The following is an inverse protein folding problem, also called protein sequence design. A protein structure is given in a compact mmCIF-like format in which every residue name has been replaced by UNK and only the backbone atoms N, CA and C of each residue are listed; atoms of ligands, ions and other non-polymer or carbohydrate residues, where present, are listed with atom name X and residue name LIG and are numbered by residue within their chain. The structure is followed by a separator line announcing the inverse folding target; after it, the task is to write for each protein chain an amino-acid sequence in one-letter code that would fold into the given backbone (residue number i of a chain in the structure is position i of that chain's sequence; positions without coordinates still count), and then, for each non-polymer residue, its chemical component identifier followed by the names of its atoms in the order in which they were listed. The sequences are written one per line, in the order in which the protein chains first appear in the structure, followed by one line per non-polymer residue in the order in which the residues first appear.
data_IF_453152245428
#
_entry.id   IF_453152245428
#
_cell.length_a   1.000
_cell.length_b   1.000
_cell.length_c   1.000
_cell.angle_alpha   90.00
_cell.angle_beta   90.00
_cell.angle_gamma   90.00
#
_symmetry.space_group_name_H-M   'P 1'
#
loop_
_entity.id
_entity.type
_entity.pdbx_description
1 polymer ?
#
# COMPACT_ATOMS: atom_id res chain seq x y z
N UNK A 1 28.47 -25.56 48.17
CA UNK A 1 27.49 -26.23 47.15
C UNK A 1 26.65 -25.32 46.63
N UNK A 2 26.98 -24.51 45.23
CA UNK A 2 26.65 -23.46 45.25
C UNK A 2 25.43 -23.62 44.54
N UNK A 3 24.19 -23.04 44.68
CA UNK A 3 23.15 -22.61 43.77
C UNK A 3 23.33 -22.04 42.68
N UNK A 4 23.03 -22.33 41.64
CA UNK A 4 22.96 -21.83 40.18
C UNK A 4 21.41 -21.74 40.04
N UNK A 5 21.47 -19.91 40.33
CA UNK A 5 20.67 -19.21 39.53
C UNK A 5 20.74 -18.96 38.36
N UNK A 6 19.35 -20.15 37.46
CA UNK A 6 19.52 -19.57 35.83
C UNK A 6 17.69 -18.41 35.68
N UNK A 7 18.55 -17.15 35.99
CA UNK A 7 17.86 -16.38 35.48
C UNK A 7 18.74 -15.89 33.92
N UNK A 8 18.33 -16.66 33.41
CA UNK A 8 18.05 -15.90 31.95
C UNK A 8 16.86 -15.90 31.22
N UNK A 9 16.12 -14.53 31.27
CA UNK A 9 15.21 -14.37 30.80
C UNK A 9 16.07 -14.20 28.86
N UNK A 10 15.82 -15.15 27.80
CA UNK A 10 16.27 -15.59 27.31
C UNK A 10 15.95 -14.51 26.26
N UNK A 11 16.80 -13.09 25.82
CA UNK A 11 16.31 -12.24 25.20
C UNK A 11 16.32 -13.22 23.79
N UNK A 12 15.41 -13.91 23.08
CA UNK A 12 15.53 -14.84 22.06
C UNK A 12 15.85 -13.72 20.99
N UNK A 13 16.92 -13.73 20.59
CA UNK A 13 17.28 -13.09 19.34
C UNK A 13 16.21 -12.90 18.15
N UNK A 14 15.49 -12.10 17.46
CA UNK A 14 15.14 -12.27 15.93
C UNK A 14 16.23 -12.61 14.75
N UNK A 15 16.00 -13.17 14.36
CA UNK A 15 16.94 -14.14 13.25
C UNK A 15 16.44 -13.31 11.82
N UNK A 16 15.13 -13.05 11.91
CA UNK A 16 14.97 -12.91 10.23
C UNK A 16 13.05 -12.26 10.32
N UNK A 17 12.97 -11.09 9.78
CA UNK A 17 11.42 -10.64 9.37
C UNK A 17 10.97 -11.38 8.41
N UNK A 18 9.26 -11.59 8.51
CA UNK A 18 8.84 -12.18 7.25
C UNK A 18 7.64 -11.18 6.82
N UNK A 19 6.74 -11.99 5.91
CA UNK A 19 5.56 -11.93 5.45
C UNK A 19 4.79 -12.63 4.95
N UNK A 20 4.30 -13.57 5.23
CA UNK A 20 3.33 -15.08 4.90
C UNK A 20 2.85 -14.47 3.31
N UNK A 21 3.28 -14.98 2.65
CA UNK A 21 2.82 -15.01 0.94
C UNK A 21 1.19 -15.43 0.44
N UNK A 22 0.80 -16.83 1.31
CA UNK A 22 -0.34 -17.37 1.39
C UNK A 22 -0.50 -17.49 2.69
N UNK A 23 -1.92 -18.44 2.70
CA UNK A 23 -2.69 -18.53 3.57
C UNK A 23 -1.66 -20.53 4.45
N UNK A 24 -1.06 -20.18 5.72
CA UNK A 24 -0.58 -21.29 5.94
C UNK A 24 -0.69 -21.77 7.14
N UNK A 25 -0.17 -22.88 7.48
CA UNK A 25 -0.60 -23.56 9.11
C UNK A 25 0.32 -22.96 9.75
N UNK A 26 0.05 -23.05 10.79
CA UNK A 26 0.86 -22.57 12.27
C UNK A 26 0.47 -23.54 13.22
N UNK A 27 1.48 -24.64 13.66
CA UNK A 27 1.42 -25.16 15.01
C UNK A 27 2.00 -24.77 16.15
N UNK A 28 1.62 -24.56 17.35
CA UNK A 28 2.03 -24.17 18.33
C UNK A 28 2.77 -25.10 18.91
N UNK A 29 4.36 -24.63 19.30
CA UNK A 29 5.40 -25.21 19.47
C UNK A 29 5.30 -24.44 21.00
N UNK A 30 4.68 -23.67 21.85
CA UNK A 30 5.27 -22.80 23.18
C UNK A 30 3.80 -21.78 23.33
N UNK A 31 3.36 -21.26 24.54
CA UNK A 31 2.78 -20.24 25.13
C UNK A 31 1.54 -20.11 25.13
N UNK A 32 0.63 -19.37 25.26
CA UNK A 32 -0.58 -19.07 25.87
C UNK A 32 -1.76 -19.76 25.17
N UNK A 33 -1.82 -19.70 23.54
CA UNK A 33 -2.66 -19.92 22.95
C UNK A 33 -3.52 -20.94 23.03
N UNK A 34 -4.69 -21.16 23.54
CA UNK A 34 -5.27 -23.04 23.63
C UNK A 34 -5.35 -23.62 22.19
N UNK A 35 -5.27 -23.13 21.59
CA UNK A 35 -4.98 -23.58 20.14
C UNK A 35 -4.04 -24.10 19.23
N UNK A 36 -3.89 -25.81 19.41
CA UNK A 36 -2.49 -26.01 18.76
C UNK A 36 -2.35 -25.67 17.49
N UNK A 37 -3.56 -25.87 16.65
CA UNK A 37 -2.71 -25.43 15.15
C UNK A 37 -3.61 -23.94 14.93
N UNK A 38 -3.21 -22.96 14.04
CA UNK A 38 -3.81 -21.60 13.68
C UNK A 38 -3.47 -21.32 12.60
N UNK A 39 -4.18 -20.60 11.84
CA UNK A 39 -4.13 -20.38 10.20
C UNK A 39 -3.28 -18.82 10.49
N UNK A 40 -2.23 -18.77 10.00
CA UNK A 40 -1.07 -17.51 9.34
C UNK A 40 -1.79 -16.95 7.96
N UNK A 41 -2.40 -16.20 8.01
CA UNK A 41 -2.85 -15.47 6.57
C UNK A 41 -1.98 -15.01 5.81
N UNK A 42 -2.49 -14.77 4.86
CA UNK A 42 -1.79 -14.07 3.95
C UNK A 42 -1.69 -12.05 4.18
N UNK A 43 -0.32 -12.07 3.86
CA UNK A 43 0.34 -10.88 4.50
C UNK A 43 0.12 -10.45 5.96
N UNK A 44 -0.32 -11.64 6.31
CA UNK A 44 0.33 -11.40 7.97
C UNK A 44 2.16 -11.17 8.40
N UNK A 45 2.38 -10.50 9.72
CA UNK A 45 3.62 -10.13 9.74
C UNK A 45 4.06 -11.66 10.55
N UNK A 46 5.48 -11.89 10.80
CA UNK A 46 6.25 -13.11 11.20
C UNK A 46 7.55 -12.49 11.80
N UNK A 47 8.32 -12.99 13.18
CA UNK A 47 9.41 -12.66 13.24
C UNK A 47 10.05 -14.13 13.45
N UNK A 48 10.94 -14.61 12.67
CA UNK A 48 11.70 -15.65 13.25
C UNK A 48 12.48 -15.77 14.50
N UNK A 49 12.52 -16.72 14.78
CA UNK A 49 13.05 -16.67 16.39
C UNK A 49 14.44 -17.33 16.32
N UNK A 50 13.86 -18.83 15.65
CA UNK A 50 15.21 -20.24 15.16
C UNK A 50 14.50 -21.05 13.97
N UNK A 51 15.74 -20.93 13.72
CA UNK A 51 15.88 -22.14 12.45
C UNK A 51 15.98 -23.60 12.43
N UNK A 52 14.81 -24.22 12.61
CA UNK A 52 14.00 -25.35 13.13
C UNK A 52 15.21 -27.02 12.30
N UNK A 53 15.74 -26.19 11.37
CA UNK A 53 16.28 -27.31 9.84
C UNK A 53 14.88 -27.69 9.46
N UNK A 54 14.96 -28.21 7.77
CA UNK A 54 13.99 -28.92 6.92
C UNK A 54 13.03 -27.83 6.05
N UNK A 55 13.73 -26.57 6.46
CA UNK A 55 12.62 -25.58 5.82
C UNK A 55 11.79 -24.93 6.90
N UNK A 56 12.13 -25.70 8.17
CA UNK A 56 11.11 -25.10 9.00
C UNK A 56 11.13 -24.05 9.80
N UNK A 57 10.46 -23.24 10.39
CA UNK A 57 11.09 -22.28 11.34
C UNK A 57 9.95 -21.87 12.56
N UNK A 58 10.51 -21.13 13.74
CA UNK A 58 10.09 -21.33 14.82
C UNK A 58 9.89 -19.68 14.58
N UNK A 59 8.73 -19.04 14.76
CA UNK A 59 8.01 -18.20 14.41
C UNK A 59 6.86 -17.72 15.46
N UNK A 60 6.89 -16.31 15.65
CA UNK A 60 6.17 -15.33 16.69
C UNK A 60 5.69 -14.40 15.60
N UNK A 61 4.18 -14.87 15.70
CA UNK A 61 3.71 -13.32 14.86
C UNK A 61 3.05 -12.08 15.36
N UNK A 62 3.58 -11.44 14.50
CA UNK A 62 3.28 -9.84 14.76
C UNK A 62 1.89 -9.45 14.56
N UNK A 63 1.01 -9.22 16.09
CA UNK A 63 -0.35 -9.55 15.85
C UNK A 63 -0.54 -7.45 15.87
N UNK A 64 -0.67 -6.88 14.44
CA UNK A 64 -0.75 -5.92 14.42
C UNK A 64 -2.76 -5.41 14.71
N UNK A 65 -3.35 -6.36 15.33
CA UNK A 65 -4.61 -6.11 15.83
C UNK A 65 -5.48 -6.31 16.90
N UNK A 66 -4.63 -6.94 17.89
CA UNK A 66 -4.54 -7.34 19.17
C UNK A 66 -4.76 -7.99 20.04
N UNK A 67 -5.01 -9.87 20.02
CA UNK A 67 -5.37 -10.64 20.97
C UNK A 67 -4.67 -12.23 20.54
N UNK A 68 -5.15 -12.78 19.58
CA UNK A 68 -5.06 -13.97 19.57
C UNK A 68 -3.86 -14.98 19.51
N UNK A 69 -2.63 -13.68 19.23
CA UNK A 69 -1.31 -14.37 19.54
C UNK A 69 -0.26 -13.80 19.99
N UNK A 70 -0.31 -13.06 20.88
CA UNK A 70 0.72 -12.57 21.74
C UNK A 70 1.21 -13.98 23.18
N UNK A 71 2.45 -13.85 23.04
CA UNK A 71 3.21 -14.77 24.52
C UNK A 71 3.01 -16.17 23.40
N UNK A 72 2.59 -16.85 21.99
CA UNK A 72 3.07 -17.38 21.48
C UNK A 72 4.09 -18.05 20.31
N UNK A 73 4.35 -19.07 20.35
CA UNK A 73 5.59 -19.39 19.32
C UNK A 73 5.01 -20.48 18.76
N UNK A 74 5.06 -20.31 17.10
CA UNK A 74 4.57 -21.29 16.11
C UNK A 74 5.62 -21.72 15.03
N UNK A 75 5.57 -23.17 14.63
CA UNK A 75 6.33 -23.44 13.78
C UNK A 75 5.62 -23.57 12.04
N UNK A 76 6.05 -23.22 11.23
CA UNK A 76 5.78 -23.06 10.00
C UNK A 76 6.99 -23.39 9.14
N UNK A 77 6.37 -23.28 7.56
CA UNK A 77 7.17 -23.46 6.61
C UNK A 77 8.01 -22.25 5.79
N UNK A 78 8.86 -22.03 5.82
CA UNK A 78 10.08 -21.15 5.14
C UNK A 78 9.31 -20.90 3.46
N UNK A 79 9.03 -21.55 2.90
CA UNK A 79 8.33 -21.83 1.76
C UNK A 79 6.59 -20.84 1.86
N UNK A 80 6.25 -20.47 2.40
CA UNK A 80 5.16 -19.93 2.76
C UNK A 80 5.59 -18.61 2.87
N UNK A 81 6.69 -18.21 3.36
CA UNK A 81 6.76 -16.57 3.83
C UNK A 81 8.04 -15.88 2.66
N UNK A 82 7.79 -14.80 2.84
CA UNK A 82 8.91 -13.49 2.02
C UNK A 82 9.61 -13.03 3.15
N UNK A 83 11.10 -13.65 2.79
CA UNK A 83 11.68 -12.36 3.73
C UNK A 83 11.76 -11.21 3.44
N UNK A 84 12.02 -10.52 4.46
CA UNK A 84 12.41 -8.70 4.65
C UNK A 84 13.22 -8.41 5.32
N UNK A 85 13.70 -7.25 4.64
CA UNK A 85 15.02 -6.05 5.36
C UNK A 85 14.49 -5.43 6.57
N UNK A 86 15.41 -5.30 7.60
CA UNK A 86 14.73 -4.65 8.91
C UNK A 86 14.43 -2.95 8.70
N UNK A 87 15.28 -2.49 7.89
CA UNK A 87 14.36 -1.12 6.71
C UNK A 87 12.95 -0.84 6.62
N UNK A 88 12.78 -2.03 6.06
CA UNK A 88 11.44 -2.24 4.78
C UNK A 88 10.27 -2.28 6.17
N UNK A 89 10.94 -3.65 6.72
CA UNK A 89 9.85 -3.98 8.34
C UNK A 89 9.33 -2.89 9.21
N UNK A 90 10.05 -1.87 9.52
CA UNK A 90 9.12 -0.76 10.28
C UNK A 90 8.10 0.01 9.46
N UNK A 91 8.05 -0.53 8.09
CA UNK A 91 7.22 0.20 7.82
C UNK A 91 5.63 -0.68 7.06
N UNK A 92 5.76 -1.98 7.67
CA UNK A 92 5.26 -2.98 6.53
C UNK A 92 3.63 -2.95 8.19
N UNK A 93 3.88 -2.40 9.30
CA UNK A 93 2.70 -2.62 9.74
C UNK A 93 1.74 -1.28 9.88
N UNK A 94 2.10 -0.26 8.76
CA UNK A 94 2.00 0.58 8.75
C UNK A 94 0.64 0.35 7.23
N UNK A 95 1.33 -1.02 6.42
CA UNK A 95 0.32 -1.04 5.39
C UNK A 95 -1.19 -1.76 5.56
N UNK A 96 -1.98 -1.58 5.74
CA UNK A 96 -3.69 -2.12 6.23
C UNK A 96 -4.01 -2.88 5.26
N UNK A 97 -3.35 -3.26 4.30
CA UNK A 97 -3.78 -4.21 3.03
C UNK A 97 -2.70 -5.28 3.09
N UNK A 98 -3.70 -6.27 3.37
CA UNK A 98 -2.47 -7.77 3.32
C UNK A 98 -1.45 -7.88 1.71
N UNK A 99 -2.44 -7.87 1.10
CA UNK A 99 -1.79 -7.77 -0.44
C UNK A 99 -0.68 -6.79 -1.06
N UNK A 100 -1.03 -5.61 -0.40
CA UNK A 100 0.24 -5.29 -0.71
C UNK A 100 1.52 -5.17 0.49
N UNK A 101 1.21 -5.61 1.03
CA UNK A 101 2.22 -6.11 2.11
C UNK A 101 3.13 -7.21 1.49
N UNK A 102 2.44 -8.36 1.06
CA UNK A 102 2.79 -9.34 -0.05
C UNK A 102 3.47 -8.66 -1.24
N UNK A 103 3.08 -7.67 -2.06
CA UNK A 103 3.63 -7.00 -3.05
C UNK A 103 4.69 -6.18 -3.10
N UNK A 104 4.73 -5.47 -1.88
CA UNK A 104 6.01 -4.76 -1.43
C UNK A 104 7.33 -5.61 -0.84
N UNK A 105 7.22 -6.73 0.28
CA UNK A 105 7.85 -7.91 0.28
C UNK A 105 8.45 -8.39 -1.10
N UNK A 106 7.70 -8.97 -2.27
CA UNK A 106 8.06 -9.32 -3.62
C UNK A 106 9.02 -8.28 -4.23
N UNK A 107 8.92 -6.59 -4.06
CA UNK A 107 9.51 -6.10 -5.06
C UNK A 107 10.79 -5.59 -4.03
N UNK A 108 12.25 -6.09 -3.94
CA UNK A 108 12.80 -5.54 -3.39
C UNK A 108 13.09 -4.56 -3.98
N UNK A 109 13.50 -4.16 -5.12
CA UNK A 109 14.32 -3.17 -6.09
C UNK A 109 13.33 -1.82 -5.67
N UNK A 110 12.10 -1.89 -5.38
CA UNK A 110 11.38 -0.99 -5.24
C UNK A 110 11.59 -0.52 -3.74
N UNK A 111 11.45 -1.09 -3.00
CA UNK A 111 11.96 -1.00 -1.99
C UNK A 111 13.27 -0.34 -1.28
N UNK A 112 13.73 -1.07 -1.67
CA UNK A 112 15.50 -0.71 -1.64
C UNK A 112 15.59 1.02 -2.27
N UNK A 113 14.92 1.39 -3.51
CA UNK A 113 14.91 2.71 -3.37
C UNK A 113 13.95 3.48 -2.56
N UNK A 114 12.69 3.09 -1.94
CA UNK A 114 12.11 3.69 -1.26
C UNK A 114 12.67 4.15 0.12
N UNK A 115 13.50 2.93 0.76
CA UNK A 115 14.29 3.21 1.70
C UNK A 115 15.43 4.01 1.34
N UNK A 116 15.62 4.81 0.34
CA UNK A 116 16.88 5.67 -0.22
C UNK A 116 16.02 6.92 0.19
N UNK A 117 15.35 7.02 0.21
CA UNK A 117 14.69 8.38 0.14
C UNK A 117 14.55 9.13 1.83
N UNK A 118 14.60 9.94 1.53
CA UNK A 118 15.19 10.95 2.70
C UNK A 118 13.99 12.32 2.83
N UNK A 119 14.02 13.33 3.97
CA UNK A 119 13.02 14.15 3.84
C UNK A 119 13.78 14.96 3.21
N UNK A 120 12.65 16.01 2.30
CA UNK A 120 12.65 16.72 1.47
C UNK A 120 12.98 16.44 0.35
N UNK A 121 13.10 15.12 -0.19
CA UNK A 121 12.89 14.43 -1.13
C UNK A 121 11.47 14.54 -1.72
N UNK A 122 11.52 14.64 -3.35
CA UNK A 122 9.95 14.39 -4.54
C UNK A 122 9.76 13.20 -4.71
N UNK A 123 8.48 12.85 -4.45
CA UNK A 123 8.08 11.48 -4.39
C UNK A 123 6.78 11.66 -5.46
N UNK A 124 6.33 10.54 -6.08
CA UNK A 124 4.66 10.48 -6.25
C UNK A 124 4.00 9.97 -5.17
N UNK A 125 2.73 10.11 -4.91
CA UNK A 125 1.58 10.06 -3.79
C UNK A 125 0.60 9.03 -4.64
N UNK A 126 -0.29 8.02 -4.50
CA UNK A 126 -1.36 7.69 -4.91
C UNK A 126 -2.23 7.54 -3.66
N UNK A 127 -2.92 7.97 -3.68
CA UNK A 127 -4.63 7.85 -2.39
C UNK A 127 -4.64 6.15 -2.49
N UNK A 128 -5.16 5.39 -3.95
CA UNK A 128 -5.21 4.20 -4.06
C UNK A 128 -4.06 3.96 -4.91
N UNK A 129 -3.13 2.95 -4.09
CA UNK A 129 -2.18 2.21 -4.55
C UNK A 129 -2.16 1.48 -6.31
N UNK A 130 -3.55 1.21 -6.21
CA UNK A 130 -4.38 0.65 -7.39
C UNK A 130 -4.62 1.26 -8.66
N UNK A 131 -5.17 2.75 -8.23
CA UNK A 131 -5.55 4.10 -9.28
C UNK A 131 -4.60 4.24 -10.07
N UNK A 132 -4.93 5.05 -10.88
CA UNK A 132 -3.94 5.74 -11.97
C UNK A 132 -3.50 7.22 -11.37
N UNK A 133 -4.41 7.79 -10.78
CA UNK A 133 -3.79 9.43 -10.40
C UNK A 133 -2.81 9.00 -9.45
N UNK A 134 -1.66 10.12 -9.74
CA UNK A 134 -0.72 9.93 -8.85
C UNK A 134 -0.25 11.59 -8.74
N UNK A 135 -0.15 12.60 -7.60
CA UNK A 135 0.13 13.79 -7.13
C UNK A 135 1.96 13.53 -6.89
N UNK A 136 2.11 14.75 -7.00
CA UNK A 136 3.29 14.80 -6.80
C UNK A 136 3.51 15.34 -5.26
N UNK A 137 4.51 15.33 -4.48
CA UNK A 137 4.56 15.34 -3.54
C UNK A 137 6.16 15.37 -2.88
N UNK A 138 6.16 15.92 -1.61
CA UNK A 138 7.74 16.76 -1.17
C UNK A 138 7.61 15.44 0.64
N UNK A 139 8.28 14.68 0.86
CA UNK A 139 8.59 14.25 2.46
C UNK A 139 8.94 15.62 3.16
N UNK A 140 7.92 15.57 4.25
CA UNK A 140 8.33 16.30 5.18
C UNK A 140 8.38 16.00 6.62
N UNK A 141 7.92 14.42 6.52
CA UNK A 141 8.39 13.71 7.88
C UNK A 141 8.31 12.54 7.39
N UNK A 142 9.64 11.39 8.29
CA UNK A 142 9.82 10.07 8.08
C UNK A 142 9.74 8.92 9.18
N UNK A 143 8.57 7.94 9.86
CA UNK A 143 8.72 8.00 11.07
C UNK A 143 7.45 7.14 11.40
N UNK A 144 7.39 6.96 12.75
CA UNK A 144 5.74 6.60 13.61
C UNK A 144 5.55 7.59 13.48
N UNK A 145 4.01 7.21 14.02
CA UNK A 145 2.38 8.42 13.94
C UNK A 145 1.83 7.61 15.29
N UNK A 146 2.28 7.48 16.66
CA UNK A 146 0.95 6.42 17.16
C UNK A 146 -0.12 6.65 17.21
N UNK A 147 -0.80 8.02 16.69
CA UNK A 147 -2.15 7.91 16.49
C UNK A 147 -2.64 7.31 15.10
N UNK A 148 -2.08 7.17 14.14
CA UNK A 148 -2.60 6.29 12.66
C UNK A 148 -2.05 4.67 13.53
N UNK A 149 -1.46 4.25 13.83
CA UNK A 149 -1.16 2.21 14.55
C UNK A 149 0.47 2.60 14.71
N UNK A 150 0.65 1.30 14.46
CA UNK A 150 2.04 0.51 14.41
C UNK A 150 2.70 0.70 13.12
N UNK A 151 3.81 1.02 13.24
CA UNK A 151 4.80 1.16 12.05
C UNK A 151 5.39 2.27 11.22
N UNK A 152 5.95 2.78 10.60
CA UNK A 152 6.36 3.88 9.67
C UNK A 152 5.46 4.51 8.97
N UNK A 153 5.15 6.03 8.83
CA UNK A 153 4.80 6.75 8.04
C UNK A 153 5.44 7.50 7.26
N UNK A 154 5.36 7.73 5.97
CA UNK A 154 5.49 9.37 5.29
C UNK A 154 4.97 10.57 5.17
N UNK A 155 5.14 11.76 6.58
CA UNK A 155 4.53 12.85 5.86
C UNK A 155 5.13 13.62 4.95
N UNK A 156 3.73 13.96 3.94
CA UNK A 156 3.48 14.30 2.70
C UNK A 156 2.92 15.76 2.54
N UNK A 157 4.07 16.97 1.75
CA UNK A 157 3.10 18.18 1.17
C UNK A 157 3.09 17.72 -0.21
N UNK A 158 1.84 17.72 -0.76
CA UNK A 158 1.52 17.78 -1.84
C UNK A 158 1.78 18.93 -2.56
N UNK A 159 2.18 18.86 -3.86
CA UNK A 159 2.16 19.80 -4.58
C UNK A 159 1.41 20.85 -5.47
N UNK A 160 0.54 19.51 -5.95
CA UNK A 160 -0.47 19.50 -6.59
C UNK A 160 -1.82 18.85 -6.16
N UNK A 161 -2.72 19.13 -6.63
CA UNK A 161 -4.48 18.12 -6.31
C UNK A 161 -4.77 19.02 -4.90
N UNK A 162 -6.28 18.97 -4.88
CA UNK A 162 -6.70 19.20 -3.30
C UNK A 162 -7.71 17.94 -3.44
N UNK A 163 -7.17 17.29 -2.96
CA UNK A 163 -7.50 16.02 -2.25
C UNK A 163 -7.54 16.08 -0.63
N UNK A 164 -8.74 15.98 0.06
CA UNK A 164 -9.17 16.51 1.27
C UNK A 164 -8.36 15.26 1.95
N UNK A 165 -7.51 15.93 3.36
CA UNK A 165 -6.87 14.78 3.96
C UNK A 165 -7.63 14.66 5.46
N UNK A 166 -7.87 13.31 5.45
CA UNK A 166 -8.07 12.74 6.76
C UNK A 166 -7.60 12.74 8.19
N UNK A 167 -6.00 13.23 7.30
CA UNK A 167 -4.75 12.93 8.75
C UNK A 167 -4.12 15.02 8.69
N UNK A 168 -5.19 15.73 7.91
CA UNK A 168 -4.75 17.39 7.92
C UNK A 168 -4.49 18.20 8.97
N UNK A 169 -5.08 17.17 10.27
CA UNK A 169 -4.91 18.38 11.59
C UNK A 169 -4.14 17.55 12.25
N UNK A 170 -3.87 15.99 12.27
CA UNK A 170 -2.76 15.64 12.94
C UNK A 170 -1.58 16.03 12.15
N UNK A 171 -1.13 15.81 10.74
CA UNK A 171 0.23 16.47 9.92
C UNK A 171 1.01 17.37 11.09
N UNK A 172 -0.17 18.70 11.32
CA UNK A 172 0.51 20.08 12.06
C UNK A 172 0.99 19.27 13.22
N UNK A 173 1.55 18.37 13.85
CA UNK A 173 1.72 18.44 14.89
C UNK A 173 3.38 17.45 14.70
N UNK A 174 3.36 17.36 13.13
CA UNK A 174 4.75 16.40 12.88
C UNK A 174 5.44 17.49 11.41
N UNK A 175 5.03 17.97 10.88
CA UNK A 175 5.36 18.81 9.95
C UNK A 175 4.39 19.83 9.63
N UNK A 176 5.48 21.23 9.16
CA UNK A 176 4.49 21.80 8.26
C UNK A 176 4.50 22.02 7.43
N UNK A 177 3.37 22.21 5.96
CA UNK A 177 3.09 22.09 4.97
C UNK A 177 3.23 22.99 3.88
N UNK A 178 3.78 23.86 2.76
CA UNK A 178 3.49 25.04 2.52
C UNK A 178 3.20 24.95 1.41
N UNK A 179 2.56 24.28 0.65
CA UNK A 179 1.82 23.68 -0.58
C UNK A 179 0.29 23.22 -0.26
N UNK A 180 -0.17 22.25 0.69
CA UNK A 180 -1.47 22.29 0.50
C UNK A 180 -1.58 21.16 1.98
N UNK A 181 -2.58 20.97 2.60
CA UNK A 181 -2.83 20.23 3.60
C UNK A 181 -2.03 18.97 3.77
N UNK A 182 -1.33 19.21 4.73
CA UNK A 182 -0.15 18.09 5.10
C UNK A 182 -0.81 16.32 5.08
N UNK A 183 -0.37 15.49 4.67
CA UNK A 183 -0.91 14.09 4.64
C UNK A 183 0.77 12.59 5.14
N UNK A 184 -0.66 11.81 5.92
CA UNK A 184 0.52 10.65 6.10
C UNK A 184 -0.08 9.84 4.92
N UNK A 185 1.11 8.91 4.89
CA UNK A 185 1.06 7.92 3.74
C UNK A 185 1.80 6.61 4.14
N UNK A 186 1.30 5.53 4.00
CA UNK A 186 2.57 4.25 4.43
C UNK A 186 2.89 4.02 2.89
N UNK A 187 3.83 3.21 3.20
CA UNK A 187 4.94 2.59 1.59
C UNK A 187 4.35 1.88 0.47
N UNK A 188 3.24 2.11 0.34
CA UNK A 188 2.20 1.16 -0.47
C UNK A 188 1.80 2.20 -1.10
N UNK A 189 1.76 3.74 -0.69
CA UNK A 189 1.16 4.30 -1.17
C UNK A 189 2.26 5.67 -1.78
N UNK A 190 3.62 5.47 -1.57
CA UNK A 190 4.77 6.18 -2.27
C UNK A 190 5.27 5.68 -2.88
N UNK A 191 5.83 6.18 -4.20
CA UNK A 191 6.50 5.82 -5.23
C UNK A 191 7.88 6.70 -5.17
N UNK A 192 8.88 6.30 -5.48
CA UNK A 192 10.16 6.72 -6.26
C UNK A 192 9.89 7.68 -7.55
N UNK A 193 10.52 9.09 -7.61
CA UNK A 193 10.36 9.49 -8.47
C UNK A 193 11.59 9.81 -9.25
N UNK A 194 11.91 8.71 -10.15
CA UNK A 194 12.76 8.06 -11.51
C UNK A 194 13.30 9.62 -12.15
N UNK A 195 14.30 10.22 -11.61
CA UNK A 195 14.92 10.94 -12.54
C UNK A 195 15.27 10.41 -14.11
N UNK A 196 14.77 11.49 -15.23
CA UNK A 196 14.91 10.72 -16.94
C UNK A 196 13.72 9.58 -17.15
N UNK A 197 12.94 9.62 -16.27
CA UNK A 197 11.80 8.62 -17.38
C UNK A 197 10.53 9.71 -17.97
N UNK A 198 9.61 8.92 -18.79
CA UNK A 198 8.98 9.97 -19.13
C UNK A 198 7.87 11.02 -18.78
N UNK A 199 7.97 11.60 -17.43
CA UNK A 199 7.53 12.46 -16.40
C UNK A 199 8.38 12.86 -15.47
N UNK A 200 9.97 12.53 -15.41
CA UNK A 200 10.72 12.83 -14.65
C UNK A 200 11.50 14.15 -14.53
N UNK A 201 10.99 14.89 -13.46
CA UNK A 201 12.16 16.09 -13.99
C UNK A 201 13.28 16.21 -13.35
N UNK A 202 14.20 15.77 -14.62
CA UNK A 202 15.82 15.70 -14.42
C UNK A 202 16.18 16.80 -13.57
N UNK A 203 16.68 15.99 -12.43
CA UNK A 203 17.91 16.68 -11.34
C UNK A 203 17.58 18.47 -11.53
N UNK A 204 17.20 18.78 -10.78
CA UNK A 204 16.95 19.94 -10.89
C UNK A 204 17.85 20.94 -10.07
N UNK A 205 19.25 21.46 -9.91
CA UNK A 205 19.77 21.84 -9.28
C UNK A 205 19.18 22.58 -8.02
N UNK A 206 19.81 22.40 -7.00
CA UNK A 206 18.95 22.86 -5.62
C UNK A 206 19.12 23.88 -5.35
N UNK A 207 18.67 24.59 -5.98
CA UNK A 207 18.70 26.13 -6.20
C UNK A 207 17.53 27.22 -6.82
N UNK A 208 16.57 26.40 -7.43
CA UNK A 208 15.30 27.39 -7.76
C UNK A 208 14.32 27.31 -6.31
N UNK A 209 14.42 27.59 -5.66
CA UNK A 209 13.61 27.39 -4.31
C UNK A 209 14.02 28.40 -3.26
N UNK A 210 14.73 29.74 -3.86
CA UNK A 210 14.97 30.89 -2.96
C UNK A 210 14.01 32.30 -3.83
N UNK A 211 13.18 32.48 -3.18
CA UNK A 211 12.33 34.03 -2.90
C UNK A 211 12.35 34.60 -4.30
N UNK A 212 10.92 35.12 -4.12
CA UNK A 212 10.63 36.23 -4.51
C UNK A 212 10.78 37.73 -3.61
N UNK A 213 11.59 38.76 -4.75
CA UNK A 213 11.11 39.58 -4.04
C UNK A 213 10.52 40.50 -5.27
N UNK A 214 9.68 41.48 -4.47
CA UNK A 214 8.66 42.44 -5.23
C UNK A 214 9.37 43.65 -5.73
N UNK A 215 9.01 44.47 -6.74
CA UNK A 215 9.44 45.52 -7.45
C UNK A 215 8.85 45.42 -8.69
N UNK A 216 8.15 46.63 -8.77
CA UNK A 216 7.59 47.56 -9.53
C UNK A 216 8.19 48.42 -10.37
N UNK A 217 7.58 48.35 -11.95
CA UNK A 217 7.66 49.43 -12.57
C UNK A 217 7.78 49.91 -13.95
N UNK A 218 6.84 50.03 -14.94
CA UNK A 218 7.01 50.82 -16.12
C UNK A 218 8.16 50.53 -17.17
N UNK A 219 7.94 50.54 -18.43
CA UNK A 219 6.97 50.97 -19.49
C UNK A 219 7.25 50.65 -21.14
N UNK A 220 5.81 51.00 -21.86
CA UNK A 220 5.91 50.70 -23.44
C UNK A 220 7.05 50.16 -23.96
N UNK A 221 7.07 49.50 -24.75
CA UNK A 221 7.03 50.24 -26.30
C UNK A 221 5.94 48.88 -27.34
N UNK A 222 5.02 50.05 -28.08
CA UNK A 222 4.40 49.32 -29.62
C UNK A 222 5.57 48.85 -30.35
N UNK A 223 5.22 47.41 -30.89
CA UNK A 223 5.14 47.45 -32.37
C UNK A 223 3.83 45.84 -33.13
N UNK A 224 3.20 46.87 -33.89
CA UNK A 224 2.52 46.12 -34.82
C UNK A 224 2.80 45.10 -35.99
N UNK A 225 2.67 44.40 -35.64
CA UNK A 225 2.82 43.77 -37.25
C UNK A 225 2.24 42.49 -37.62
N UNK A 226 0.95 42.61 -38.15
CA UNK A 226 0.42 42.01 -38.91
C UNK A 226 0.94 40.32 -39.61
N UNK A 227 1.02 39.35 -39.93
CA UNK A 227 0.57 38.35 -40.55
C UNK A 227 0.62 37.60 -39.99
N UNK A 228 -0.33 36.57 -40.31
CA UNK A 228 -0.85 35.39 -41.04
C UNK A 228 0.19 34.54 -41.86
N UNK A 229 0.30 33.05 -41.10
CA UNK A 229 0.56 32.05 -41.98
C UNK A 229 0.59 30.98 -41.21
N UNK A 230 -0.46 30.03 -41.31
CA UNK A 230 -0.40 28.72 -40.59
C UNK A 230 0.15 27.70 -41.20
N UNK A 231 0.99 26.97 -41.30
CA UNK A 231 1.54 26.06 -42.32
C UNK A 231 0.38 24.86 -42.02
N UNK A 232 0.05 24.80 -43.08
CA UNK A 232 -1.02 23.14 -43.45
C UNK A 232 -0.23 21.62 -43.46
N UNK A 233 0.51 21.14 -42.85
CA UNK A 233 1.30 19.59 -43.11
C UNK A 233 1.15 18.72 -41.77
N UNK A 234 0.58 17.61 -41.88
CA UNK A 234 0.47 16.64 -41.39
C UNK A 234 -1.15 16.28 -41.01
N UNK A 235 -1.44 16.26 -41.65
CA UNK A 235 -2.91 15.76 -41.36
C UNK A 235 -3.46 14.78 -42.87
N UNK A 236 -3.00 13.75 -43.22
CA UNK A 236 -3.40 12.64 -43.76
C UNK A 236 -2.31 11.56 -44.11
N UNK A 237 -1.86 10.57 -43.29
CA UNK A 237 -2.65 9.64 -44.23
C UNK A 237 -2.35 8.01 -42.56
N UNK A 238 -3.82 7.84 -42.89
CA UNK A 238 -4.60 6.39 -42.52
C UNK A 238 -5.77 6.81 -42.60
N UNK A 239 -6.02 6.49 -44.05
CA UNK A 239 -7.54 6.63 -44.70
C UNK A 239 -7.35 4.52 -44.83
N UNK A 240 -8.58 4.29 -44.54
CA UNK A 240 -8.99 2.68 -44.51
C UNK A 240 -8.34 1.50 -44.96
N UNK A 241 -8.37 0.75 -43.51
CA UNK A 241 -8.78 -0.70 -43.70
C UNK A 241 -9.77 -0.64 -43.94
N UNK A 242 -10.44 -1.81 -45.17
CA UNK A 242 -11.36 -2.10 -45.56
C UNK A 242 -11.06 -3.86 -44.84
N UNK A 243 -11.72 -4.16 -44.08
CA UNK A 243 -12.12 -5.26 -43.20
C UNK A 243 -12.89 -6.40 -44.38
N UNK A 244 -13.07 -6.15 -45.21
CA UNK A 244 -13.49 -7.49 -45.79
C UNK A 244 -12.80 -8.66 -46.02
N UNK A 245 -12.13 -8.82 -45.30
CA UNK A 245 -11.86 -10.90 -45.33
C UNK A 245 -10.92 -11.14 -44.20
N UNK A 246 -11.73 -11.22 -42.77
CA UNK A 246 -11.45 -11.59 -41.72
C UNK A 246 -12.69 -13.22 -42.29
N UNK A 247 -11.96 -13.92 -41.99
CA UNK A 247 -12.69 -15.90 -41.70
C UNK A 247 -13.10 -15.75 -40.45
N UNK A 248 -13.75 -15.63 -39.28
CA UNK A 248 -13.89 -15.56 -38.42
C UNK A 248 -14.90 -14.95 -37.67
N UNK A 249 -15.96 -15.22 -38.95
CA UNK A 249 -17.56 -15.43 -38.42
C UNK A 249 -17.96 -16.71 -38.00
N UNK A 250 -17.82 -16.87 -36.38
CA UNK A 250 -18.40 -17.72 -35.55
C UNK A 250 -17.60 -17.50 -34.08
N UNK A 251 -17.79 -16.65 -33.37
CA UNK A 251 -18.12 -17.27 -31.99
C UNK A 251 -19.54 -15.68 -31.38
N UNK A 252 -20.54 -16.37 -31.26
CA UNK A 252 -21.24 -14.97 -30.69
C UNK A 252 -21.21 -14.78 -29.13
N UNK A 253 -21.08 -13.72 -28.74
CA UNK A 253 -21.58 -13.03 -27.63
C UNK A 253 -22.01 -13.87 -27.08
N UNK A 254 -21.60 -13.60 -25.74
CA UNK A 254 -22.21 -14.10 -24.46
C UNK A 254 -22.11 -13.02 -23.47
N UNK A 255 -22.83 -12.13 -23.56
CA UNK A 255 -23.55 -10.69 -22.66
C UNK A 255 -24.88 -10.16 -22.88
N UNK A 256 -25.60 -11.29 -22.63
CA UNK A 256 -27.17 -10.83 -21.81
C UNK A 256 -27.46 -11.51 -21.27
N UNK A 257 -27.04 -12.56 -19.93
CA UNK A 257 -27.97 -12.94 -18.81
C UNK A 257 -27.71 -12.59 -17.65
N UNK A 258 -27.75 -11.22 -17.40
CA UNK A 258 -28.02 -10.62 -16.08
C UNK A 258 -28.77 -9.39 -16.72
N UNK A 259 -30.78 -9.87 -16.66
CA UNK A 259 -31.87 -8.82 -16.28
C UNK A 259 -33.25 -9.86 -16.87
N UNK A 260 -33.16 -11.07 -16.30
CA UNK A 260 -33.97 -11.61 -15.68
C UNK A 260 -34.07 -12.61 -14.09
N UNK A 261 -33.67 -12.39 -13.34
CA UNK A 261 -33.95 -12.71 -12.07
C UNK A 261 -34.50 -11.47 -11.21
N UNK A 262 -35.46 -11.07 -11.15
CA UNK A 262 -36.50 -10.11 -10.46
C UNK A 262 -37.83 -9.93 -10.60
N UNK A 263 -38.23 -11.23 -10.34
CA UNK A 263 -39.30 -12.28 -10.18
C UNK A 263 -39.74 -13.40 -9.36
N UNK A 264 -39.06 -13.90 -8.28
CA UNK A 264 -39.67 -14.24 -6.94
C UNK A 264 -38.44 -14.66 -6.07
N UNK A 265 -39.22 -14.44 -5.02
CA UNK A 265 -38.71 -14.84 -3.34
C UNK A 265 -38.19 -13.05 -2.80
N UNK A 266 -39.54 -12.67 -2.55
CA UNK A 266 -39.36 -12.25 -1.76
C UNK A 266 -41.60 -12.47 -1.39
N UNK A 267 -41.37 -13.26 -0.12
CA UNK A 267 -42.77 -13.14 0.74
C UNK A 267 -42.33 -13.69 2.03
N UNK A 268 -41.96 -13.45 2.99
CA UNK A 268 -42.55 -13.34 4.20
C UNK A 268 -42.85 -14.76 4.94
N UNK A 269 -41.88 -15.05 6.03
CA UNK A 269 -42.17 -15.42 7.30
C UNK A 269 -42.84 -14.63 8.01
N UNK A 270 -43.92 -15.11 8.74
CA UNK A 270 -44.87 -14.40 9.65
C UNK A 270 -45.77 -15.41 10.50
N UNK A 271 -45.41 -14.89 11.60
CA UNK A 271 -46.06 -15.98 13.01
C UNK A 271 -47.13 -15.64 12.98
N UNK A 272 -47.99 -16.83 13.37
CA UNK A 272 -48.67 -17.48 14.48
C UNK A 272 -49.82 -18.31 14.77
N UNK A 273 -49.64 -19.33 15.43
CA UNK A 273 -50.65 -19.73 16.11
C UNK A 273 -51.79 -20.51 16.36
N UNK A 274 -52.18 -21.47 17.00
CA UNK A 274 -53.04 -22.37 17.68
C UNK A 274 -53.83 -23.56 16.65
N UNK A 275 -53.88 -24.58 17.87
CA UNK A 275 -54.95 -25.65 18.06
C UNK A 275 -55.30 -26.84 17.62
N UNK A 276 -54.68 -28.12 18.35
CA UNK A 276 -55.73 -28.77 18.53
C UNK A 276 -55.66 -30.09 17.34
N UNK A 277 -55.14 -31.36 17.21
CA UNK A 277 -56.09 -32.44 18.22
C UNK A 277 -55.21 -33.63 18.32
N UNK A 278 -55.17 -34.46 19.42
CA UNK A 278 -55.25 -35.94 19.91
C UNK A 278 -55.50 -36.28 18.14
N UNK A 279 -55.23 -37.56 17.78
CA UNK A 279 -55.57 -38.97 17.80
C UNK A 279 -54.78 -40.41 17.22
N UNK A 280 -54.68 -41.55 18.08
CA UNK A 280 -53.76 -42.92 17.63
C UNK A 280 -52.77 -43.41 17.18
#
# INVERSE_FOLDING_TARGET
MEKRNSNSKDDCQVLQCFVAKQNTILMRMSGECDKNVNTLRLGMLVEAVEDLGDSLLKVRVIDTTGSEWRGTEWRCHRFDLIAVSPEVWKFLPAVTVPQERVHLANRKRLCEELMSLAVNDAVWYCANPQGCTKYLAIIKYIGPVPQLGQGYYFGLDLLEGEESSKTALLSKEYFVSNHSEGRFASLSNVFPLIPGGPTGLAKTDKNLFMKNDIGNNYTNDKKKSVLDSTPPVMLERFINFDDNKNNNRDQKSLSKEYLQSVKSITHENDSNVTKSTTTH
#
